data_IF_740636865509
#
_entry.id   IF_740636865509
#
_cell.length_a   1.000
_cell.length_b   1.000
_cell.length_c   1.000
_cell.angle_alpha   90.00
_cell.angle_beta   90.00
_cell.angle_gamma   90.00
#
_symmetry.space_group_name_H-M   'P 1'
#
loop_
_entity.id
_entity.type
_entity.pdbx_description
1 polymer ?
#
# COMPACT_ATOMS: atom_id res chain seq x y z
N UNK A 1 43.08 -55.17 -2.28
CA UNK A 1 43.09 -55.08 -0.90
C UNK A 1 41.97 -53.33 -1.24
N UNK A 2 40.55 -53.50 -1.15
CA UNK A 2 39.81 -54.16 -0.44
C UNK A 2 39.50 -53.43 0.40
N UNK A 3 38.52 -52.92 1.01
CA UNK A 3 37.53 -51.85 2.19
C UNK A 3 37.87 -51.01 2.91
N UNK A 4 36.83 -50.35 3.28
CA UNK A 4 36.82 -49.08 4.36
C UNK A 4 36.40 -49.72 5.37
N UNK A 5 36.41 -48.52 6.28
CA UNK A 5 35.22 -48.48 7.93
C UNK A 5 35.14 -47.74 7.94
N UNK A 6 33.51 -48.45 8.42
CA UNK A 6 32.78 -46.40 9.67
C UNK A 6 33.33 -46.69 10.76
N UNK A 7 32.38 -45.40 11.50
CA UNK A 7 32.26 -45.59 12.92
C UNK A 7 32.97 -44.37 13.89
N UNK A 8 33.01 -43.40 14.75
CA UNK A 8 31.26 -43.18 15.08
C UNK A 8 31.41 -41.84 16.09
N UNK A 9 30.01 -41.30 16.29
CA UNK A 9 30.35 -40.08 16.83
C UNK A 9 30.28 -40.43 18.86
N UNK A 10 30.54 -39.82 19.44
CA UNK A 10 29.42 -38.73 20.80
C UNK A 10 29.53 -37.43 20.50
N UNK A 11 28.41 -36.35 20.60
CA UNK A 11 27.96 -36.07 21.64
C UNK A 11 28.76 -35.14 22.63
N UNK A 12 28.17 -33.62 22.78
CA UNK A 12 27.54 -33.58 23.97
C UNK A 12 27.50 -31.71 23.09
N UNK A 13 26.27 -31.27 23.99
CA UNK A 13 26.04 -29.39 24.00
C UNK A 13 25.83 -28.32 23.39
N UNK A 14 24.90 -27.69 23.29
CA UNK A 14 24.78 -25.92 23.43
C UNK A 14 23.83 -25.69 22.43
N UNK A 15 22.40 -25.63 23.19
CA UNK A 15 21.69 -25.02 23.05
C UNK A 15 20.71 -24.95 21.87
N UNK A 16 19.20 -25.29 22.37
CA UNK A 16 18.17 -25.21 21.22
C UNK A 16 17.56 -23.64 21.46
N UNK A 17 17.50 -23.11 20.51
CA UNK A 17 16.88 -21.94 20.88
C UNK A 17 15.10 -22.43 19.89
N UNK A 18 14.21 -23.03 20.06
CA UNK A 18 13.02 -23.15 19.66
C UNK A 18 12.29 -22.10 19.83
N UNK A 19 12.05 -21.00 18.52
CA UNK A 19 11.57 -19.99 18.00
C UNK A 19 9.97 -20.70 17.82
N UNK A 20 9.62 -20.68 18.84
CA UNK A 20 7.52 -20.66 18.76
C UNK A 20 7.34 -19.94 17.23
N UNK A 21 7.06 -20.40 16.58
CA UNK A 21 6.19 -19.97 14.90
C UNK A 21 4.99 -20.37 15.78
N UNK A 22 3.91 -19.49 16.65
CA UNK A 22 2.47 -19.49 16.48
C UNK A 22 2.05 -19.18 15.27
N UNK A 23 1.44 -19.97 14.80
CA UNK A 23 0.35 -19.94 13.79
C UNK A 23 -0.79 -19.65 14.17
N UNK A 24 -1.55 -18.43 13.83
CA UNK A 24 -2.86 -18.44 14.33
C UNK A 24 -3.77 -18.94 13.18
N UNK A 25 -4.76 -19.93 13.62
CA UNK A 25 -5.63 -20.62 13.33
C UNK A 25 -7.14 -19.23 13.54
N UNK A 26 -7.74 -19.23 12.15
CA UNK A 26 -8.75 -18.44 12.17
C UNK A 26 -9.58 -19.73 11.74
N UNK A 27 -10.47 -19.95 13.37
CA UNK A 27 -11.64 -20.74 13.77
C UNK A 27 -11.57 -20.85 15.46
N UNK A 28 -12.76 -21.04 15.55
CA UNK A 28 -13.15 -20.67 16.76
C UNK A 28 -13.26 -19.66 18.14
N UNK A 29 -13.86 -18.89 17.26
CA UNK A 29 -15.45 -18.46 17.79
C UNK A 29 -15.69 -18.99 19.52
N UNK A 30 -16.31 -17.75 20.19
CA UNK A 30 -17.21 -17.82 21.90
C UNK A 30 -18.34 -18.55 21.79
N UNK A 31 -18.26 -19.64 22.43
CA UNK A 31 -19.72 -20.13 23.21
C UNK A 31 -19.37 -21.50 23.19
N UNK A 32 -18.60 -22.14 24.33
CA UNK A 32 -18.69 -23.02 25.03
C UNK A 32 -18.52 -23.19 26.38
N UNK A 33 -18.77 -22.51 27.52
CA UNK A 33 -18.71 -22.18 28.53
C UNK A 33 -19.46 -23.93 29.00
N UNK A 34 -19.28 -25.35 29.89
CA UNK A 34 -19.80 -25.78 31.14
C UNK A 34 -20.38 -25.56 32.16
N UNK A 35 -21.84 -25.76 31.98
CA UNK A 35 -22.20 -25.44 33.35
C UNK A 35 -21.37 -25.85 34.86
N UNK A 36 -21.19 -25.55 35.31
CA UNK A 36 -20.66 -25.80 36.64
C UNK A 36 -19.51 -25.09 37.75
N UNK A 37 -19.49 -23.97 38.01
CA UNK A 37 -18.37 -23.23 38.27
C UNK A 37 -18.85 -23.10 39.54
N UNK A 38 -18.55 -22.84 41.23
CA UNK A 38 -19.17 -22.36 42.20
C UNK A 38 -18.81 -20.61 42.25
N UNK A 39 -20.44 -20.31 42.98
CA UNK A 39 -20.25 -18.91 42.95
C UNK A 39 -19.46 -18.29 44.03
N UNK A 40 -18.75 -17.57 43.88
CA UNK A 40 -17.74 -16.35 45.27
C UNK A 40 -18.86 -15.50 45.91
N UNK A 41 -18.42 -15.13 47.46
CA UNK A 41 -19.69 -14.49 47.56
C UNK A 41 -19.40 -12.51 47.22
N UNK A 42 -20.55 -12.11 47.17
CA UNK A 42 -20.33 -10.55 46.94
C UNK A 42 -19.71 -9.98 48.00
N UNK A 43 -19.06 -9.04 48.10
CA UNK A 43 -18.20 -8.19 49.10
C UNK A 43 -19.52 -6.91 48.63
N UNK A 44 -19.64 -6.13 49.71
CA UNK A 44 -20.23 -4.66 49.90
C UNK A 44 -19.64 -3.92 49.21
N UNK A 45 -20.28 -2.53 48.60
CA UNK A 45 -19.55 -1.86 47.81
C UNK A 45 -18.77 -0.83 49.02
N UNK A 46 -17.54 -0.08 48.42
CA UNK A 46 -16.58 0.70 49.40
C UNK A 46 -17.67 2.01 49.51
N UNK A 47 -18.09 2.67 50.61
CA UNK A 47 -18.14 3.84 50.40
C UNK A 47 -16.96 5.21 50.28
N UNK A 48 -17.55 5.87 49.72
CA UNK A 48 -16.93 6.72 49.35
C UNK A 48 -16.71 8.04 49.71
N UNK A 49 -14.93 8.67 50.05
CA UNK A 49 -14.81 9.46 50.90
C UNK A 49 -14.86 10.99 50.29
N UNK A 50 -15.02 11.93 51.09
CA UNK A 50 -15.58 13.28 50.66
C UNK A 50 -14.94 14.49 49.38
N UNK A 51 -15.41 14.92 49.22
CA UNK A 51 -14.87 15.70 47.66
C UNK A 51 -14.21 16.98 48.47
N UNK A 52 -12.83 17.14 48.23
CA UNK A 52 -11.97 18.02 47.51
C UNK A 52 -11.72 18.89 46.44
N UNK A 53 -12.06 20.30 46.49
CA UNK A 53 -12.05 20.72 45.20
C UNK A 53 -10.89 21.05 44.62
N UNK A 54 -10.58 20.94 43.44
CA UNK A 54 -9.47 21.71 42.98
C UNK A 54 -9.89 21.44 41.65
N UNK A 55 -9.28 22.89 41.19
CA UNK A 55 -9.78 23.95 39.41
C UNK A 55 -9.54 22.87 38.01
N UNK A 56 -10.39 23.25 37.07
CA UNK A 56 -10.18 22.33 35.58
C UNK A 56 -9.45 21.75 35.43
N UNK A 57 -8.56 21.32 35.36
CA UNK A 57 -7.41 20.75 34.21
C UNK A 57 -7.70 20.79 33.11
N UNK A 58 -7.65 21.46 32.31
CA UNK A 58 -7.64 22.06 30.67
C UNK A 58 -8.21 20.49 29.51
N UNK A 59 -9.51 20.50 29.00
CA UNK A 59 -10.27 19.53 28.26
C UNK A 59 -8.70 19.36 27.41
N UNK A 60 -8.36 17.76 26.99
CA UNK A 60 -7.89 17.27 26.55
C UNK A 60 -8.92 17.64 24.83
N UNK A 61 -8.64 18.20 23.97
CA UNK A 61 -9.46 18.74 23.03
C UNK A 61 -9.59 17.24 22.14
N UNK A 62 -10.14 16.83 22.01
CA UNK A 62 -10.27 15.20 20.77
C UNK A 62 -10.31 15.97 19.70
N UNK A 63 -8.79 15.56 19.16
CA UNK A 63 -8.83 16.57 17.50
C UNK A 63 -10.33 15.59 16.72
N UNK A 64 -11.33 16.41 16.67
CA UNK A 64 -12.35 16.11 15.47
C UNK A 64 -11.20 15.41 14.27
N UNK A 65 -11.23 14.56 13.97
CA UNK A 65 -10.58 13.92 12.52
C UNK A 65 -11.20 14.22 11.70
N UNK A 66 -10.60 15.53 10.88
CA UNK A 66 -11.06 16.18 9.35
C UNK A 66 -11.56 14.98 9.07
N UNK A 67 -12.29 15.41 7.59
CA UNK A 67 -12.51 14.31 6.67
C UNK A 67 -11.26 14.00 5.47
N UNK A 68 -11.42 12.58 5.83
CA UNK A 68 -9.91 12.28 4.50
C UNK A 68 -10.13 12.25 3.37
N UNK A 69 -10.01 13.09 2.63
CA UNK A 69 -9.89 13.46 1.09
C UNK A 69 -10.15 11.76 0.31
N UNK A 70 -10.70 11.59 -0.61
CA UNK A 70 -11.43 10.34 -1.34
C UNK A 70 -9.80 10.38 -2.40
N UNK A 71 -9.56 9.19 -2.40
CA UNK A 71 -7.96 8.52 -2.90
C UNK A 71 -8.70 7.60 -4.29
N UNK A 72 -7.72 7.32 -5.15
CA UNK A 72 -7.45 6.44 -5.72
C UNK A 72 -6.32 5.24 -5.71
N UNK A 73 -6.69 4.24 -6.51
CA UNK A 73 -5.24 3.46 -6.51
C UNK A 73 -5.06 2.76 -8.03
N UNK A 74 -3.94 3.42 -8.76
CA UNK A 74 -3.95 2.83 -10.28
C UNK A 74 -2.36 1.95 -9.99
N UNK A 75 -2.55 0.86 -11.14
CA UNK A 75 -1.61 -0.21 -10.71
C UNK A 75 -1.26 -1.53 -11.72
N UNK A 76 -0.35 -1.66 -12.56
CA UNK A 76 -0.64 -2.61 -13.45
C UNK A 76 0.15 -4.04 -12.89
N UNK A 77 -0.70 -5.25 -12.60
CA UNK A 77 -0.26 -6.53 -12.39
C UNK A 77 -0.79 -7.45 -13.51
N UNK A 78 0.79 -8.52 -13.49
CA UNK A 78 0.35 -9.42 -14.33
C UNK A 78 -0.90 -10.41 -13.89
N UNK A 79 -1.48 -11.08 -15.05
CA UNK A 79 -2.71 -11.83 -14.96
C UNK A 79 -2.76 -13.08 -14.61
N UNK A 80 -1.65 -13.34 -14.35
CA UNK A 80 -1.08 -14.34 -13.38
C UNK A 80 -1.89 -14.91 -12.09
N UNK A 81 -1.84 -16.08 -11.68
CA UNK A 81 -2.24 -16.89 -10.22
C UNK A 81 -1.52 -15.83 -9.22
N UNK A 82 0.03 -15.29 -9.50
CA UNK A 82 0.79 -14.70 -8.57
C UNK A 82 0.41 -13.36 -8.40
N UNK A 83 0.19 -12.79 -9.73
CA UNK A 83 -0.46 -11.14 -9.52
C UNK A 83 0.57 -10.32 -8.82
N UNK A 84 2.24 -10.72 -9.73
CA UNK A 84 3.24 -10.02 -9.69
C UNK A 84 3.14 -8.54 -10.38
N UNK A 85 3.69 -8.04 -9.41
CA UNK A 85 3.63 -6.13 -9.74
C UNK A 85 5.29 -5.68 -10.15
N UNK A 86 6.25 -6.28 -9.97
CA UNK A 86 7.70 -5.76 -9.62
C UNK A 86 8.57 -7.39 -9.73
N UNK A 87 9.80 -7.41 -9.97
CA UNK A 87 10.72 -8.19 -9.78
C UNK A 87 11.90 -7.35 -9.52
N UNK A 88 12.80 -7.99 -8.81
CA UNK A 88 14.37 -6.77 -8.41
C UNK A 88 13.88 -5.08 -8.49
N UNK A 89 12.97 -4.78 -8.06
CA UNK A 89 12.70 -3.30 -7.95
C UNK A 89 11.87 -2.78 -9.09
N UNK A 90 11.81 -3.35 -10.36
CA UNK A 90 11.20 -3.00 -11.51
C UNK A 90 10.07 -4.09 -12.08
N UNK A 91 9.79 -3.16 -12.82
CA UNK A 91 8.31 -3.82 -13.76
C UNK A 91 9.06 -4.83 -15.02
N UNK A 92 8.15 -5.96 -15.11
CA UNK A 92 9.07 -7.32 -15.30
C UNK A 92 8.38 -7.08 -16.99
N UNK A 93 7.34 -6.11 -17.63
CA UNK A 93 7.39 -6.09 -18.74
C UNK A 93 7.32 -4.64 -19.26
N UNK A 94 7.44 -4.79 -20.39
CA UNK A 94 7.40 -3.87 -21.48
C UNK A 94 6.36 -3.68 -21.99
N UNK A 95 5.21 -2.43 -21.53
CA UNK A 95 4.07 -2.04 -21.88
C UNK A 95 4.00 -0.63 -22.43
N UNK A 96 4.42 0.16 -23.15
CA UNK A 96 4.27 1.56 -23.33
C UNK A 96 2.84 2.30 -23.36
N UNK A 97 1.63 1.37 -23.66
CA UNK A 97 0.09 1.48 -23.80
C UNK A 97 -0.23 2.25 -22.67
N UNK A 98 0.06 1.12 -21.54
CA UNK A 98 -0.06 0.97 -20.48
C UNK A 98 0.75 2.16 -19.73
N UNK A 99 1.63 2.34 -19.72
CA UNK A 99 2.52 3.42 -19.21
C UNK A 99 1.89 4.85 -19.81
N UNK A 100 1.46 5.10 -21.24
CA UNK A 100 0.69 6.33 -21.31
C UNK A 100 -0.37 6.41 -21.09
N UNK A 101 -1.54 5.09 -20.50
CA UNK A 101 -2.79 4.95 -19.41
C UNK A 101 -2.52 5.83 -18.30
N UNK A 102 -1.26 5.08 -17.62
CA UNK A 102 -0.87 5.76 -16.32
C UNK A 102 -0.64 7.23 -16.13
N UNK A 103 0.26 7.80 -17.23
CA UNK A 103 1.00 9.26 -17.44
C UNK A 103 -0.50 9.89 -17.69
N UNK A 104 -1.29 9.39 -18.36
CA UNK A 104 -2.29 10.75 -19.04
C UNK A 104 -3.52 10.66 -17.69
N UNK A 105 -3.67 9.32 -16.42
CA UNK A 105 -4.10 8.89 -15.17
C UNK A 105 -3.72 9.97 -14.56
N UNK A 106 -2.30 10.02 -14.26
CA UNK A 106 -2.01 10.81 -12.96
C UNK A 106 -0.85 12.32 -13.58
N UNK A 107 -1.25 12.80 -14.69
CA UNK A 107 -1.02 13.98 -14.97
C UNK A 107 -1.35 15.06 -13.79
N UNK A 108 -0.46 15.92 -13.88
CA UNK A 108 -0.58 16.83 -12.87
C UNK A 108 -1.68 16.51 -11.38
N UNK A 109 -1.06 15.09 -11.02
CA UNK A 109 -2.38 14.74 -9.85
C UNK A 109 -0.95 14.40 -8.98
N UNK A 110 -1.42 14.45 -7.38
CA UNK A 110 -1.07 13.86 -6.58
C UNK A 110 -0.22 12.39 -6.31
N UNK A 111 0.71 12.22 -6.87
CA UNK A 111 0.88 10.83 -6.28
C UNK A 111 1.39 10.54 -4.81
N UNK A 112 1.05 8.85 -4.48
CA UNK A 112 1.60 8.77 -2.88
C UNK A 112 2.40 7.28 -3.89
N UNK A 113 3.26 6.93 -3.54
CA UNK A 113 4.53 5.63 -3.49
C UNK A 113 5.42 5.57 -2.58
N UNK A 114 5.57 4.29 -2.73
CA UNK A 114 6.58 3.70 -1.72
C UNK A 114 7.72 4.24 -2.00
N UNK A 115 9.12 4.00 -0.95
CA UNK A 115 10.33 3.98 -1.22
C UNK A 115 10.95 3.19 -2.46
N UNK A 116 10.43 1.96 -2.57
CA UNK A 116 11.27 1.33 -3.51
C UNK A 116 10.75 1.46 -5.09
N UNK A 117 9.38 2.00 -4.94
CA UNK A 117 8.98 2.56 -6.09
C UNK A 117 9.50 3.54 -6.72
N UNK A 118 9.90 4.52 -5.96
CA UNK A 118 10.55 5.87 -6.51
C UNK A 118 11.69 5.48 -6.49
N UNK A 119 12.82 4.15 -6.17
CA UNK A 119 14.28 4.15 -6.43
C UNK A 119 14.14 2.97 -7.81
N UNK A 120 12.93 2.92 -8.41
CA UNK A 120 13.26 2.44 -9.81
C UNK A 120 14.12 2.96 -10.53
N UNK A 121 13.55 4.22 -10.66
CA UNK A 121 14.16 5.76 -11.53
C UNK A 121 15.02 6.28 -10.78
N UNK A 122 15.80 6.38 -10.41
CA UNK A 122 16.35 7.86 -9.93
C UNK A 122 16.84 9.08 -10.54
N UNK A 123 16.08 9.10 -11.61
CA UNK A 123 15.69 10.60 -12.19
C UNK A 123 14.26 10.84 -12.52
N UNK A 124 13.27 9.82 -11.85
CA UNK A 124 12.00 10.06 -11.69
C UNK A 124 11.05 10.27 -12.80
N UNK A 125 11.83 9.89 -14.28
CA UNK A 125 10.84 9.44 -15.22
C UNK A 125 9.82 8.86 -15.37
N UNK A 126 9.78 8.03 -14.42
CA UNK A 126 8.23 7.61 -13.97
C UNK A 126 7.17 8.11 -13.30
N UNK A 127 7.15 9.12 -12.59
CA UNK A 127 6.71 10.69 -11.92
C UNK A 127 6.39 11.86 -12.23
N UNK A 128 7.82 12.32 -13.15
CA UNK A 128 7.97 13.43 -14.04
C UNK A 128 6.21 14.34 -13.49
N UNK A 129 5.20 13.84 -14.66
CA UNK A 129 4.35 13.87 -14.58
C UNK A 129 3.12 14.10 -13.80
N UNK A 130 4.10 13.93 -12.85
CA UNK A 130 2.93 14.24 -11.22
C UNK A 130 3.07 15.74 -10.95
N UNK A 131 2.06 16.56 -10.74
CA UNK A 131 2.14 17.43 -10.04
C UNK A 131 3.17 17.53 -8.49
N UNK A 132 3.18 16.23 -7.84
CA UNK A 132 3.57 16.12 -6.15
C UNK A 132 3.69 14.52 -6.00
N UNK A 133 4.57 14.36 -5.45
CA UNK A 133 5.20 13.13 -5.43
C UNK A 133 5.78 12.43 -3.77
N UNK A 134 4.14 12.31 -3.25
CA UNK A 134 4.41 11.57 -1.50
C UNK A 134 4.88 10.56 -1.33
N UNK A 135 6.21 10.40 -0.80
CA UNK A 135 7.09 9.31 -0.68
C UNK A 135 7.02 8.47 0.95
N UNK A 136 6.15 7.21 0.60
CA UNK A 136 6.09 6.99 1.93
C UNK A 136 7.04 5.93 1.95
N UNK A 137 8.01 6.41 3.58
CA UNK A 137 8.93 5.79 4.22
C UNK A 137 9.31 6.08 5.21
N UNK A 138 9.38 4.91 6.25
CA UNK A 138 9.96 4.95 7.91
C UNK A 138 11.68 5.23 7.95
N UNK A 139 12.56 4.73 7.26
CA UNK A 139 13.52 4.73 7.29
C UNK A 139 14.28 5.64 6.46
N UNK A 140 13.73 6.45 5.59
CA UNK A 140 13.98 7.82 4.24
C UNK A 140 14.39 9.08 5.36
N UNK A 141 15.39 9.70 5.60
CA UNK A 141 15.22 10.93 6.03
C UNK A 141 15.47 12.20 4.94
N UNK A 142 15.73 12.40 4.09
CA UNK A 142 15.78 13.45 2.94
C UNK A 142 15.62 12.65 1.57
N UNK A 143 15.12 13.78 0.36
CA UNK A 143 14.81 13.48 -0.87
C UNK A 143 16.35 14.23 -1.96
N UNK A 144 16.60 14.68 -1.03
CA UNK A 144 18.07 15.66 -2.06
C UNK A 144 18.46 15.13 -2.51
N UNK A 145 18.96 14.07 -2.54
CA UNK A 145 19.82 13.01 -3.68
C UNK A 145 18.83 12.78 -5.05
N UNK A 146 17.73 13.14 -5.12
CA UNK A 146 16.65 12.70 -6.11
C UNK A 146 16.39 13.99 -6.89
N UNK A 147 17.47 14.46 -7.83
CA UNK A 147 17.10 15.77 -8.51
C UNK A 147 16.55 15.38 -10.07
N UNK A 148 15.40 16.68 -10.48
CA UNK A 148 15.46 16.59 -11.77
C UNK A 148 16.41 17.28 -13.01
N UNK A 149 16.41 16.03 -13.84
CA UNK A 149 17.89 16.59 -14.61
C UNK A 149 16.86 17.78 -15.49
N UNK A 150 17.92 19.06 -15.55
CA UNK A 150 17.49 20.34 -16.13
C UNK A 150 16.85 20.51 -17.86
N UNK A 151 16.05 20.58 -18.01
CA UNK A 151 15.27 20.73 -18.96
C UNK A 151 13.78 19.72 -19.14
N UNK A 152 13.39 18.68 -17.66
CA UNK A 152 11.96 18.16 -17.78
C UNK A 152 11.31 19.17 -17.72
N UNK A 153 10.14 18.83 -18.93
CA UNK A 153 8.87 19.90 -18.54
C UNK A 153 8.30 20.10 -17.60
N UNK A 154 8.52 19.15 -16.56
CA UNK A 154 7.35 19.05 -15.24
C UNK A 154 8.49 18.87 -14.40
N UNK A 155 8.48 19.62 -13.32
CA UNK A 155 8.80 19.76 -11.81
C UNK A 155 8.64 18.99 -10.75
N UNK A 156 8.32 17.96 -11.17
CA UNK A 156 7.56 16.97 -9.95
C UNK A 156 8.15 17.69 -8.54
N UNK A 157 7.23 18.26 -7.66
CA UNK A 157 7.76 18.15 -6.06
C UNK A 157 8.01 16.87 -5.19
N UNK A 158 8.75 16.55 -4.78
CA UNK A 158 8.66 15.37 -3.58
C UNK A 158 8.38 16.12 -2.31
N UNK A 159 7.80 15.31 -1.61
CA UNK A 159 7.79 15.06 -0.26
C UNK A 159 7.74 13.72 1.34
N UNK A 160 7.94 13.69 1.58
CA UNK A 160 8.48 12.46 2.80
C UNK A 160 6.54 12.04 4.05
N UNK A 161 6.01 10.93 3.71
CA UNK A 161 5.20 10.91 4.70
C UNK A 161 5.66 9.23 5.55
N UNK A 162 4.96 8.89 6.51
CA UNK A 162 5.62 8.01 7.30
C UNK A 162 4.14 7.10 7.41
N UNK A 163 3.54 7.23 6.65
CA UNK A 163 1.75 6.56 6.72
C UNK A 163 1.01 6.46 5.74
N UNK A 164 0.15 5.79 5.52
CA UNK A 164 -0.79 6.22 4.22
C UNK A 164 -1.56 7.44 4.55
N UNK A 165 -2.14 7.61 6.25
CA UNK A 165 -3.39 8.38 7.11
C UNK A 165 -2.68 10.04 6.85
N UNK A 166 -1.05 10.09 6.79
CA UNK A 166 -0.52 11.13 6.85
C UNK A 166 0.15 11.86 5.41
N UNK A 167 -0.01 10.37 4.56
CA UNK A 167 0.49 11.50 2.86
C UNK A 167 -1.10 12.04 2.61
N UNK A 168 -2.41 11.28 2.75
CA UNK A 168 -3.61 11.62 2.22
C UNK A 168 -3.73 12.88 2.80
N UNK A 169 -3.19 13.31 4.34
CA UNK A 169 -3.37 14.54 4.86
C UNK A 169 -2.46 15.66 4.20
N UNK A 170 -1.41 15.36 3.92
CA UNK A 170 -0.35 16.28 3.08
C UNK A 170 -1.06 16.37 1.54
N UNK A 171 -1.71 15.59 1.19
CA UNK A 171 -2.28 15.43 -0.49
C UNK A 171 -3.76 16.53 -0.02
N UNK A 172 -4.42 16.61 0.85
CA UNK A 172 -5.74 17.34 1.12
C UNK A 172 -5.14 19.09 1.20
N UNK A 173 -3.68 19.08 1.86
CA UNK A 173 -2.87 20.72 1.67
C UNK A 173 -2.51 20.83 0.93
N UNK A 174 -1.97 19.97 0.31
CA UNK A 174 -1.13 20.89 -1.20
C UNK A 174 -2.83 21.22 -2.33
N UNK A 175 -4.03 20.42 -2.30
CA UNK A 175 -4.99 20.84 -3.51
C UNK A 175 -5.70 22.28 -2.56
N UNK A 176 -5.91 22.12 -1.49
CA UNK A 176 -6.10 23.07 -1.10
C UNK A 176 -5.61 24.64 -0.52
N UNK A 177 -4.31 24.16 -1.03
CA UNK A 177 -3.25 25.77 -1.34
C UNK A 177 -3.01 25.84 -2.92
N UNK A 178 -3.58 25.04 -3.35
CA UNK A 178 -4.00 25.15 -5.25
C UNK A 178 -5.55 26.05 -5.35
N UNK A 179 -6.33 25.89 -5.13
CA UNK A 179 -8.09 26.55 -5.13
C UNK A 179 -7.63 28.04 -5.09
N UNK A 180 -7.07 28.13 -3.89
CA UNK A 180 -6.73 30.20 -3.43
C UNK A 180 -6.21 30.77 -4.13
N UNK A 181 -5.74 30.28 -5.64
CA UNK A 181 -5.40 31.20 -6.81
C UNK A 181 -6.26 30.21 -8.15
N UNK A 182 -7.51 30.75 -8.45
CA UNK A 182 -8.08 30.51 -9.81
C UNK A 182 -7.85 31.31 -10.82
N UNK A 183 -6.71 30.51 -11.19
CA UNK A 183 -5.98 31.18 -12.83
C UNK A 183 -7.28 30.45 -13.51
N UNK A 184 -7.38 31.41 -14.74
CA UNK A 184 -8.52 30.89 -15.67
C UNK A 184 -8.84 29.59 -16.29
N UNK A 185 -10.13 28.56 -16.73
CA UNK A 185 -10.51 27.94 -17.47
C UNK A 185 -9.52 26.98 -17.52
N UNK A 186 -10.14 25.58 -17.53
CA UNK A 186 -10.60 24.60 -17.61
C UNK A 186 -11.47 23.35 -16.72
N UNK A 187 -12.56 23.88 -16.90
CA UNK A 187 -13.76 22.55 -15.99
C UNK A 187 -13.51 21.23 -16.34
N UNK A 188 -12.55 20.49 -16.41
CA UNK A 188 -13.01 19.03 -16.37
C UNK A 188 -12.11 18.29 -15.65
N UNK A 189 -12.11 18.41 -14.20
CA UNK A 189 -11.11 17.83 -13.12
C UNK A 189 -12.34 16.76 -12.62
N UNK A 190 -12.16 15.19 -12.38
CA UNK A 190 -12.98 14.33 -11.71
C UNK A 190 -12.72 14.88 -10.31
N UNK A 191 -13.99 16.06 -9.82
CA UNK A 191 -13.73 16.18 -8.36
C UNK A 191 -13.76 15.48 -7.35
N UNK A 192 -14.19 13.95 -7.49
CA UNK A 192 -13.88 12.66 -6.26
C UNK A 192 -12.37 12.32 -5.86
N UNK A 193 -11.72 12.63 -6.29
CA UNK A 193 -9.84 12.38 -6.43
C UNK A 193 -8.87 13.27 -6.22
N UNK A 194 -8.56 13.22 -4.61
CA UNK A 194 -7.56 14.19 -4.61
C UNK A 194 -6.25 13.58 -4.40
N UNK A 195 -5.68 12.49 -5.01
CA UNK A 195 -4.70 11.47 -5.07
C UNK A 195 -4.84 10.59 -5.99
N UNK A 196 -3.67 9.76 -6.17
CA UNK A 196 -3.27 8.51 -6.85
C UNK A 196 -2.65 7.76 -5.86
N UNK A 197 -2.87 6.69 -5.71
CA UNK A 197 -1.68 5.47 -5.25
C UNK A 197 -1.24 4.35 -5.99
N UNK A 198 0.22 4.61 -6.32
CA UNK A 198 1.04 3.89 -7.70
C UNK A 198 1.62 2.62 -6.65
N UNK A 199 1.78 2.17 -5.57
CA UNK A 199 2.27 1.26 -5.09
C UNK A 199 3.20 1.39 -4.01
N UNK A 200 4.22 0.21 -3.84
CA UNK A 200 4.08 -0.99 -3.90
C UNK A 200 3.34 -1.74 -3.14
N UNK A 201 3.76 -3.58 -3.06
CA UNK A 201 2.64 -4.32 -2.49
C UNK A 201 2.38 -3.58 -1.23
N UNK A 202 2.53 -3.22 -0.38
CA UNK A 202 2.49 -3.19 1.44
C UNK A 202 1.86 -1.67 1.34
N UNK A 203 1.98 -0.66 0.37
CA UNK A 203 1.35 0.28 0.54
C UNK A 203 -0.05 -0.29 -0.02
N UNK A 204 -0.17 -1.00 -1.22
CA UNK A 204 -1.35 -1.14 -2.06
C UNK A 204 -2.18 -2.20 -0.79
N UNK A 205 -1.76 -2.84 -0.05
CA UNK A 205 -2.30 -3.76 1.17
C UNK A 205 -3.18 -2.68 2.14
N UNK A 206 -2.07 -1.69 2.62
CA UNK A 206 -3.06 -0.65 3.47
C UNK A 206 -3.97 0.37 2.64
N UNK A 207 -4.12 0.54 1.33
CA UNK A 207 -4.89 1.52 0.62
C UNK A 207 -5.57 0.82 0.17
N UNK A 208 -6.09 -0.97 -0.34
CA UNK A 208 -6.95 -1.14 -0.32
C UNK A 208 -8.00 -1.77 0.74
N UNK A 209 -7.56 -1.25 2.11
CA UNK A 209 -8.50 -1.68 3.51
C UNK A 209 -9.08 0.03 3.70
N UNK A 210 -8.87 0.72 2.87
CA UNK A 210 -8.78 2.20 3.69
C UNK A 210 -10.19 2.94 3.13
N UNK A 211 -11.14 3.27 3.99
CA UNK A 211 -12.17 3.63 3.96
C UNK A 211 -12.86 5.34 2.81
N UNK A 212 -11.58 5.61 2.42
CA UNK A 212 -11.66 6.72 1.57
C UNK A 212 -11.13 6.64 0.27
N UNK A 213 -11.06 4.88 -0.24
CA UNK A 213 -10.92 4.42 -1.27
C UNK A 213 -11.83 4.72 -2.54
N UNK A 214 -11.95 4.91 -3.65
CA UNK A 214 -13.21 5.40 -4.13
C UNK A 214 -12.90 5.03 -5.12
N UNK A 215 -12.07 4.51 -6.21
CA UNK A 215 -11.69 4.47 -7.34
C UNK A 215 -10.46 3.57 -7.21
N UNK A 216 -10.34 2.05 -8.01
CA UNK A 216 -9.48 1.61 -8.44
C UNK A 216 -9.17 1.76 -10.26
N UNK A 217 -8.36 1.79 -10.75
CA UNK A 217 -7.81 1.63 -12.00
C UNK A 217 -6.77 0.70 -12.39
N UNK A 218 -7.09 -0.08 -12.74
CA UNK A 218 -6.26 -2.10 -13.01
C UNK A 218 -5.85 -2.16 -14.32
N UNK A 219 -4.91 -2.87 -14.54
CA UNK A 219 -4.49 -3.25 -15.83
C UNK A 219 -3.61 -4.27 -15.34
N UNK A 220 -4.99 -5.74 -16.31
CA UNK A 220 -4.02 -6.58 -15.90
C UNK A 220 -3.24 -7.28 -17.29
N UNK A 221 -2.13 -7.37 -16.90
CA UNK A 221 -1.01 -7.84 -17.79
C UNK A 221 -1.23 -9.50 -18.74
N UNK A 222 -1.65 -9.43 -19.34
CA UNK A 222 -1.95 -11.04 -19.68
C UNK A 222 0.04 -11.06 -20.48
N UNK A 223 0.51 -11.87 -18.76
CA UNK A 223 1.79 -11.92 -19.29
C UNK A 223 1.67 -13.42 -18.02
N UNK A 224 2.47 -14.63 -18.21
CA UNK A 224 2.28 -15.41 -17.36
C UNK A 224 3.90 -15.48 -16.06
N UNK A 225 4.07 -14.95 -15.58
CA UNK A 225 5.16 -14.53 -14.49
C UNK A 225 5.36 -15.41 -13.43
N UNK A 226 6.54 -16.24 -13.41
CA UNK A 226 6.63 -17.11 -12.24
C UNK A 226 7.88 -16.36 -11.49
N UNK A 227 7.34 -16.20 -10.25
CA UNK A 227 8.21 -15.82 -8.83
C UNK A 227 9.31 -16.29 -9.07
N UNK A 228 11.14 -15.81 -8.74
CA UNK A 228 11.47 -16.61 -8.64
C UNK A 228 11.69 -17.90 -7.48
N UNK A 229 12.65 -18.64 -7.42
CA UNK A 229 12.49 -19.53 -6.26
C UNK A 229 13.07 -19.24 -5.30
N UNK A 230 12.32 -19.30 -4.12
CA UNK A 230 12.68 -18.61 -2.46
C UNK A 230 14.67 -19.19 -2.76
N UNK A 231 15.20 -19.88 -3.22
CA UNK A 231 16.62 -20.32 -3.15
C UNK A 231 17.03 -18.62 -3.70
N UNK A 232 16.27 -18.20 -4.88
CA UNK A 232 17.24 -17.03 -5.48
C UNK A 232 17.83 -15.61 -4.82
N UNK A 233 16.45 -15.85 -3.99
CA UNK A 233 16.92 -14.36 -3.12
C UNK A 233 16.57 -13.04 -3.68
N UNK A 234 15.56 -13.35 -5.01
CA UNK A 234 15.04 -12.15 -5.60
C UNK A 234 14.09 -11.30 -5.16
N UNK A 235 13.84 -10.38 -4.95
CA UNK A 235 12.91 -10.06 -3.84
C UNK A 235 11.67 -9.33 -5.43
N UNK A 236 10.65 -10.12 -5.14
CA UNK A 236 9.65 -9.55 -6.15
C UNK A 236 8.32 -9.28 -4.89
N UNK A 237 7.56 -8.06 -5.74
CA UNK A 237 6.07 -7.44 -5.45
C UNK A 237 5.07 -7.64 -6.07
N UNK A 238 3.99 -8.64 -5.38
CA UNK A 238 2.36 -9.08 -5.65
C UNK A 238 1.64 -7.79 -5.18
N UNK A 239 0.70 -7.67 -6.44
CA UNK A 239 -0.75 -7.03 -5.43
C UNK A 239 -1.62 -7.96 -4.64
N UNK A 240 -2.25 -7.57 -4.16
CA UNK A 240 -3.21 -7.97 -3.06
C UNK A 240 -4.03 -8.58 -3.80
N UNK A 241 -4.49 -10.10 -3.22
CA UNK A 241 -5.42 -11.03 -3.61
C UNK A 241 -7.01 -10.42 -4.27
N UNK A 242 -7.86 -11.32 -4.89
CA UNK A 242 -8.99 -10.27 -5.47
C UNK A 242 -9.92 -10.12 -4.06
N UNK A 243 -9.74 -11.81 -3.34
CA UNK A 243 -10.64 -11.15 -2.44
C UNK A 243 -10.74 -10.39 -1.36
N UNK A 244 -9.42 -9.80 -1.14
CA UNK A 244 -9.25 -8.60 -0.18
C UNK A 244 -10.44 -7.28 -0.64
N UNK A 245 -10.31 -7.28 -1.74
CA UNK A 245 -11.13 -6.10 -2.69
C UNK A 245 -12.44 -6.60 -3.33
N UNK A 246 -12.70 -7.18 -4.39
CA UNK A 246 -13.44 -7.62 -5.18
C UNK A 246 -14.80 -7.98 -4.58
N UNK A 247 -14.98 -7.61 -3.19
CA UNK A 247 -16.68 -7.92 -2.72
C UNK A 247 -16.85 -6.42 -2.44
N UNK A 248 -15.96 -5.52 -2.07
CA UNK A 248 -16.69 -4.60 -1.97
C UNK A 248 -16.47 -3.19 -3.02
N UNK A 249 -16.05 -3.34 -4.63
CA UNK A 249 -15.87 -2.91 -5.65
C UNK A 249 -16.91 -3.61 -6.94
N UNK A 250 -17.20 -2.85 -7.68
CA UNK A 250 -18.01 -3.27 -9.02
C UNK A 250 -16.78 -2.73 -10.03
N UNK A 251 -17.17 -4.07 -11.02
CA UNK A 251 -16.48 -3.27 -12.19
C UNK A 251 -17.22 -2.43 -12.61
N UNK A 252 -16.90 -1.27 -13.22
CA UNK A 252 -17.38 -0.44 -14.22
C UNK A 252 -17.47 -0.13 -15.48
N UNK A 253 -16.11 -0.49 -15.83
CA UNK A 253 -15.67 -0.37 -17.35
C UNK A 253 -14.40 -1.45 -17.26
N UNK A 254 -14.09 -1.89 -18.67
CA UNK A 254 -12.92 -2.87 -19.24
C UNK A 254 -12.92 -2.98 -20.04
N UNK A 255 -11.69 -2.03 -20.65
CA UNK A 255 -11.20 -1.75 -22.14
C UNK A 255 -9.95 -3.06 -22.31
N UNK A 256 -10.03 -3.22 -23.54
CA UNK A 256 -8.59 -4.71 -23.84
C UNK A 256 -8.05 -3.79 -24.86
N UNK A 257 -6.87 -3.63 -24.45
CA UNK A 257 -5.69 -3.07 -25.27
C UNK A 257 -4.99 -4.93 -25.73
N UNK A 258 -4.61 -4.87 -27.32
CA UNK A 258 -4.18 -5.99 -28.11
C UNK A 258 -2.42 -5.34 -27.75
N UNK A 259 -1.18 -6.75 -27.50
CA UNK A 259 -0.71 -6.43 -27.43
C UNK A 259 0.45 -6.65 -29.48
N UNK A 260 1.63 -6.48 -28.99
CA UNK A 260 2.76 -6.16 -30.16
C UNK A 260 3.26 -7.50 -29.94
N UNK A 261 4.32 -8.11 -31.25
CA UNK A 261 4.89 -9.15 -31.16
C UNK A 261 6.24 -8.62 -29.66
N UNK A 262 6.36 -7.47 -29.45
CA UNK A 262 7.20 -6.97 -28.48
C UNK A 262 6.56 -6.34 -27.24
N UNK A 263 5.35 -6.12 -27.19
CA UNK A 263 4.07 -5.50 -26.10
C UNK A 263 3.23 -6.97 -25.51
N UNK A 264 3.32 -7.35 -23.94
CA UNK A 264 1.77 -8.03 -24.19
C UNK A 264 0.16 -7.35 -24.17
N UNK A 265 -0.55 -8.32 -24.26
CA UNK A 265 -1.97 -7.76 -24.26
C UNK A 265 -2.36 -7.42 -23.16
N UNK A 266 -3.25 -6.29 -22.73
CA UNK A 266 -3.79 -6.39 -21.08
C UNK A 266 -5.19 -5.68 -21.08
N UNK A 267 -5.99 -5.91 -20.00
CA UNK A 267 -7.22 -5.27 -19.97
C UNK A 267 -7.06 -4.01 -19.21
N UNK A 268 -7.42 -2.89 -19.23
CA UNK A 268 -7.42 -1.73 -18.22
C UNK A 268 -9.17 -1.18 -17.49
N UNK A 269 -8.91 -1.82 -16.23
CA UNK A 269 -10.32 -1.91 -15.68
C UNK A 269 -10.27 -1.02 -14.68
N UNK A 270 -11.49 -0.32 -15.12
CA UNK A 270 -12.05 0.29 -13.79
C UNK A 270 -12.98 -0.07 -12.74
N UNK A 271 -12.70 -0.26 -11.06
CA UNK A 271 -13.59 -0.37 -10.26
C UNK A 271 -14.22 1.20 -9.35
N UNK A 272 -14.81 0.85 -8.95
CA UNK A 272 -15.51 2.02 -7.92
C UNK A 272 -16.59 1.07 -7.11
N UNK A 273 -16.86 1.69 -5.65
CA UNK A 273 -17.06 0.95 -4.14
C UNK A 273 -18.90 -0.14 -4.64
N UNK A 274 -18.99 -0.91 -4.11
CA UNK A 274 -20.42 -1.20 -4.10
C UNK A 274 -21.59 0.15 -3.83
#
# INVERSE_FOLDING_TARGET
MLQGLKISRPVIQGSSFQRHVRYFSVKELSWCTPAGAPTKPKLPPPKKPPQESSSPISSKESKKQEPIDQFGIVAAISACKNRVIGINGKIPWSAPEDRRIFKSLTQDSILIIGRKTLEEHPKLEHVDHAKHCIVISKSMSDLDSYEIEDGSPNDVQLSLAKSLDEALHQARELNDACEKYPDDANETSNQDISCWVAGGERLYGEALRHRSLKELRLSWVHMDITPPSPEAAIPFARFPAKYYWDNKFKEISKTFHPGTNNTPAFEHCVYKPK
#
